data_IF_377426647200
#
_entry.id   IF_377426647200
#
_cell.length_a   1.000
_cell.length_b   1.000
_cell.length_c   1.000
_cell.angle_alpha   90.00
_cell.angle_beta   90.00
_cell.angle_gamma   90.00
#
_symmetry.space_group_name_H-M   'P 1'
#
loop_
_entity.id
_entity.type
_entity.pdbx_description
1 polymer ?
#
# COMPACT_ATOMS: atom_id res chain seq x y z
N UNK A 1 -9.85 -14.26 -11.86
CA UNK A 1 -8.91 -13.56 -12.53
C UNK A 1 -8.99 -13.19 -13.90
N UNK A 2 -9.50 -12.91 -14.83
CA UNK A 2 -9.42 -12.40 -16.28
C UNK A 2 -7.94 -12.10 -16.33
N UNK A 3 -7.02 -12.45 -17.39
CA UNK A 3 -5.34 -12.53 -17.65
C UNK A 3 -5.72 -11.08 -17.96
N UNK A 4 -6.21 -10.19 -18.38
CA UNK A 4 -6.42 -8.80 -18.57
C UNK A 4 -5.87 -7.95 -17.63
N UNK A 5 -6.53 -8.22 -16.14
CA UNK A 5 -6.47 -7.53 -14.82
C UNK A 5 -4.70 -6.77 -14.56
N UNK A 6 -4.78 -5.52 -14.20
CA UNK A 6 -3.78 -5.21 -13.59
C UNK A 6 -3.09 -5.14 -12.66
N UNK A 7 -3.59 -6.15 -11.70
CA UNK A 7 -2.98 -6.67 -10.06
C UNK A 7 -4.32 -7.92 -9.93
N UNK A 8 -2.94 -8.64 -9.55
CA UNK A 8 -3.79 -10.01 -9.15
C UNK A 8 -3.36 -9.84 -7.66
N UNK A 9 -4.72 -9.61 -7.01
CA UNK A 9 -4.78 -9.28 -5.50
C UNK A 9 -4.32 -10.66 -5.15
N UNK A 10 -3.20 -10.84 -3.85
CA UNK A 10 -3.04 -12.07 -3.53
C UNK A 10 -3.40 -11.52 -1.97
N UNK A 11 -3.83 -10.66 -0.73
CA UNK A 11 -4.32 -10.50 0.29
C UNK A 11 -4.39 -9.24 0.76
N UNK A 12 -5.82 -9.49 1.24
CA UNK A 12 -7.02 -8.27 2.20
C UNK A 12 -6.60 -8.42 3.55
N UNK A 13 -6.58 -7.20 4.13
CA UNK A 13 -6.31 -6.33 5.62
C UNK A 13 -5.25 -7.32 6.18
N UNK A 14 -4.21 -7.40 5.57
CA UNK A 14 -2.70 -8.14 5.57
C UNK A 14 -2.09 -7.86 7.20
N UNK A 15 -2.22 -8.24 7.86
CA UNK A 15 -1.20 -7.69 9.18
C UNK A 15 0.18 -8.63 9.33
N UNK A 16 1.29 -7.45 9.35
CA UNK A 16 2.52 -7.95 8.93
C UNK A 16 3.19 -8.85 10.39
N UNK A 17 3.76 -9.71 10.03
CA UNK A 17 4.01 -11.03 10.53
C UNK A 17 5.23 -10.34 11.83
N UNK A 18 5.29 -10.40 13.05
CA UNK A 18 6.23 -9.99 13.76
C UNK A 18 7.65 -10.50 13.63
N UNK A 19 7.76 -11.38 12.83
CA UNK A 19 9.44 -11.60 11.84
C UNK A 19 9.49 -10.23 10.63
N UNK A 20 8.57 -9.87 10.37
CA UNK A 20 8.68 -8.77 9.15
C UNK A 20 8.68 -7.74 10.18
N UNK A 21 8.01 -7.28 11.20
CA UNK A 21 8.48 -6.09 12.11
C UNK A 21 9.74 -5.66 12.28
N UNK A 22 10.47 -4.66 12.05
CA UNK A 22 11.47 -3.91 12.20
C UNK A 22 11.27 -3.02 13.43
N UNK A 23 11.94 -2.89 14.40
CA UNK A 23 12.19 -1.55 15.62
C UNK A 23 12.69 -0.34 14.56
N UNK A 24 12.18 0.67 14.17
CA UNK A 24 12.81 1.62 13.87
C UNK A 24 13.31 2.58 15.22
N UNK A 25 14.19 2.50 15.26
CA UNK A 25 15.88 3.35 15.51
C UNK A 25 15.25 3.40 17.41
N UNK A 26 15.21 2.33 17.81
CA UNK A 26 14.58 2.30 19.18
C UNK A 26 13.62 3.58 19.93
N UNK A 27 13.23 4.36 18.95
CA UNK A 27 11.95 5.62 19.44
C UNK A 27 10.65 4.21 19.98
N UNK A 28 10.73 4.57 21.38
CA UNK A 28 9.34 4.15 21.96
C UNK A 28 8.29 4.47 21.36
N UNK A 29 7.40 4.68 20.74
CA UNK A 29 6.14 5.06 20.42
C UNK A 29 5.33 5.02 22.26
N UNK A 30 5.02 6.65 21.82
CA UNK A 30 4.15 6.75 23.27
C UNK A 30 3.40 5.68 23.92
N UNK A 31 3.47 5.11 25.09
CA UNK A 31 3.23 3.85 25.66
C UNK A 31 3.87 2.87 25.36
N UNK A 32 4.75 2.53 24.61
CA UNK A 32 5.29 0.92 24.67
C UNK A 32 5.05 -0.21 23.80
N UNK A 33 3.47 0.36 23.18
CA UNK A 33 2.67 -0.73 22.06
C UNK A 33 3.22 0.00 20.95
N UNK A 34 3.88 -0.73 19.94
CA UNK A 34 4.15 -0.40 18.54
C UNK A 34 2.60 -1.52 17.73
N UNK A 35 1.68 -0.18 17.51
CA UNK A 35 0.92 -0.69 16.68
C UNK A 35 1.38 -1.99 15.67
N UNK A 36 1.11 -3.34 15.01
CA UNK A 36 1.11 -3.98 14.02
C UNK A 36 0.63 -3.41 12.71
N UNK A 37 1.50 -3.26 11.91
CA UNK A 37 1.20 -2.35 11.04
C UNK A 37 -0.29 -3.25 10.12
N UNK A 38 -1.64 -2.71 9.71
CA UNK A 38 -1.92 -3.24 8.31
C UNK A 38 -2.19 -2.71 7.07
N UNK A 39 -2.31 -3.64 6.22
CA UNK A 39 -2.32 -2.96 4.66
C UNK A 39 -3.60 -3.39 3.95
N UNK A 40 -4.32 -2.49 3.96
CA UNK A 40 -5.63 -2.99 3.01
C UNK A 40 -5.26 -3.96 2.21
N UNK A 41 -4.44 -4.02 0.79
CA UNK A 41 -4.40 -4.74 -0.25
C UNK A 41 -2.87 -4.95 -0.14
N UNK A 42 -2.57 -6.44 -0.29
CA UNK A 42 -1.55 -7.04 -0.92
C UNK A 42 -1.64 -7.51 -2.31
N UNK A 43 -0.95 -7.11 -3.45
CA UNK A 43 -1.02 -7.23 -4.82
C UNK A 43 -0.13 -7.97 -5.29
N UNK A 44 -0.21 -8.65 -6.77
CA UNK A 44 1.02 -8.30 -7.63
C UNK A 44 0.48 -7.81 -8.98
N UNK A 45 1.33 -6.93 -9.62
CA UNK A 45 1.39 -6.10 -10.49
C UNK A 45 1.77 -6.72 -11.44
N UNK A 46 0.80 -7.56 -12.45
CA UNK A 46 0.78 -8.32 -13.83
C UNK A 46 1.84 -8.55 -14.95
N UNK A 47 1.87 -7.65 -14.95
CA UNK A 47 3.16 -6.48 -16.11
C UNK A 47 4.62 -6.97 -15.97
N UNK A 48 4.63 -6.67 -14.38
CA UNK A 48 6.06 -7.00 -14.18
C UNK A 48 6.71 -7.78 -12.83
N UNK A 49 5.39 -8.51 -12.67
CA UNK A 49 5.35 -9.59 -11.61
C UNK A 49 5.66 -8.92 -10.14
N UNK A 50 5.51 -7.42 -9.75
CA UNK A 50 6.00 -6.63 -8.67
C UNK A 50 5.08 -7.03 -7.57
N UNK A 51 5.72 -7.18 -6.45
CA UNK A 51 4.79 -7.10 -5.22
C UNK A 51 4.42 -5.28 -4.67
N UNK A 52 3.08 -5.15 -4.79
CA UNK A 52 2.54 -4.31 -4.41
C UNK A 52 1.94 -4.12 -3.21
N UNK A 53 2.11 -3.01 -2.09
CA UNK A 53 1.03 -2.74 -0.75
C UNK A 53 0.45 -1.67 -1.24
N UNK A 54 -1.01 -1.91 -1.48
CA UNK A 54 -1.74 -0.68 -1.46
C UNK A 54 -2.81 -0.39 -0.37
N UNK A 55 -2.83 1.06 0.18
CA UNK A 55 -2.90 1.33 1.01
C UNK A 55 -4.67 2.33 0.54
N UNK A 56 -5.61 1.78 1.54
CA UNK A 56 -7.38 2.21 0.49
C UNK A 56 -7.36 4.00 1.44
N UNK A 57 -7.84 4.82 0.57
CA UNK A 57 -8.62 6.22 1.17
C UNK A 57 -9.33 6.33 0.49
N UNK A 58 -10.88 6.72 1.52
CA UNK A 58 -11.69 7.66 0.79
C UNK A 58 -12.01 8.86 1.40
N UNK A 59 -12.39 9.97 0.75
CA UNK A 59 -12.69 11.27 0.82
C UNK A 59 -11.39 12.23 1.85
N UNK A 60 -11.89 12.97 1.97
CA UNK A 60 -11.18 13.85 2.44
C UNK A 60 -10.46 13.76 3.58
N UNK A 61 -11.33 13.25 4.32
CA UNK A 61 -11.19 12.92 6.35
C UNK A 61 -10.38 11.31 6.56
N UNK A 62 -9.77 11.20 4.93
CA UNK A 62 -9.01 9.56 5.10
C UNK A 62 -7.55 10.03 5.15
N UNK A 63 -7.53 11.48 4.75
CA UNK A 63 -6.16 11.83 4.48
C UNK A 63 -5.01 12.43 5.71
N UNK A 64 -5.80 12.60 6.52
CA UNK A 64 -5.22 13.53 7.62
C UNK A 64 -4.75 12.32 9.17
N UNK A 65 -4.13 12.76 9.73
CA UNK A 65 -4.17 11.29 11.03
C UNK A 65 -5.69 11.59 11.94
N UNK A 66 -5.20 10.23 12.86
CA UNK A 66 -3.91 9.65 12.70
C UNK A 66 -3.92 8.42 12.12
N UNK A 67 -4.63 8.22 11.26
CA UNK A 67 -4.73 7.21 9.90
C UNK A 67 -4.66 7.83 8.75
N UNK A 68 -3.93 8.79 8.12
CA UNK A 68 -3.90 9.43 7.24
C UNK A 68 -2.26 8.89 6.36
N UNK A 69 -2.37 9.55 5.48
CA UNK A 69 -1.56 9.22 4.03
C UNK A 69 0.11 9.36 4.51
N UNK A 70 0.53 10.12 5.44
CA UNK A 70 1.78 9.65 6.20
C UNK A 70 1.88 9.01 6.82
N UNK A 71 1.70 8.46 8.00
CA UNK A 71 1.38 7.53 8.63
C UNK A 71 1.29 6.17 8.06
N UNK A 72 0.41 5.66 7.14
CA UNK A 72 0.43 4.44 6.26
C UNK A 72 1.88 4.68 5.57
N UNK A 73 2.49 5.43 5.16
CA UNK A 73 3.95 5.64 4.32
C UNK A 73 4.69 5.50 5.23
N UNK A 74 4.62 5.83 6.22
CA UNK A 74 5.61 5.70 7.79
C UNK A 74 5.87 4.30 7.38
N UNK A 75 4.58 3.45 8.17
CA UNK A 75 4.24 2.23 8.55
C UNK A 75 4.90 1.11 7.38
N UNK A 76 4.49 1.80 6.07
CA UNK A 76 5.27 0.92 5.44
C UNK A 76 6.95 0.53 5.27
N UNK A 77 7.46 2.06 5.29
CA UNK A 77 9.01 2.47 5.34
C UNK A 77 9.73 1.62 6.12
N UNK A 78 9.05 1.70 7.81
CA UNK A 78 9.57 1.22 9.17
C UNK A 78 9.31 -0.23 9.11
N UNK A 79 8.70 -0.81 8.29
CA UNK A 79 8.33 -2.40 8.27
C UNK A 79 9.00 -3.23 6.95
N UNK A 80 9.19 -2.78 6.14
CA UNK A 80 9.12 -3.26 5.04
C UNK A 80 10.21 -2.59 3.95
N UNK A 81 10.11 -0.93 3.89
CA UNK A 81 10.72 0.19 2.74
C UNK A 81 12.29 -0.16 3.64
N UNK A 82 12.63 -0.03 4.60
CA UNK A 82 13.98 0.45 4.72
C UNK A 82 15.15 -0.53 5.24
N UNK A 83 14.30 -1.92 5.46
CA UNK A 83 15.58 -2.57 6.34
C UNK A 83 15.33 -3.93 5.40
N UNK A 84 16.62 -4.30 4.93
CA UNK A 84 16.53 -5.25 3.97
C UNK A 84 16.05 -6.62 3.85
N UNK A 85 16.29 -6.93 5.42
CA UNK A 85 16.13 -8.44 6.29
C UNK A 85 14.53 -8.49 6.42
N UNK A 86 14.16 -7.59 6.80
CA UNK A 86 12.44 -7.08 6.97
C UNK A 86 11.60 -7.39 5.66
N UNK A 87 12.82 -6.58 4.75
CA UNK A 87 12.05 -6.77 3.29
C UNK A 87 11.65 -7.95 2.55
N UNK A 88 13.00 -9.14 2.91
CA UNK A 88 13.22 -10.10 2.39
C UNK A 88 12.55 -10.73 3.38
N UNK A 89 12.23 -11.07 4.40
CA UNK A 89 11.39 -11.68 4.98
C UNK A 89 9.07 -11.81 4.99
N UNK A 90 9.11 -10.61 4.11
CA UNK A 90 7.92 -9.54 4.04
C UNK A 90 7.82 -10.71 2.34
N UNK A 91 8.59 -10.62 1.33
CA UNK A 91 8.75 -11.14 0.21
C UNK A 91 8.72 -12.56 0.29
N UNK A 92 9.28 -12.90 1.19
CA UNK A 92 9.43 -14.26 1.27
C UNK A 92 7.84 -14.79 1.32
N UNK A 93 7.31 -14.48 2.68
CA UNK A 93 5.83 -14.55 3.21
C UNK A 93 5.47 -14.95 2.22
N UNK A 94 4.81 -13.12 1.32
CA UNK A 94 4.16 -13.31 0.39
C UNK A 94 4.16 -14.34 -0.74
N UNK A 95 5.17 -14.80 -1.02
CA UNK A 95 5.59 -15.96 -1.96
C UNK A 95 5.30 -17.37 -1.31
N UNK A 96 4.93 -17.41 0.08
CA UNK A 96 4.60 -18.77 0.65
C UNK A 96 2.86 -18.68 0.95
N UNK A 97 1.97 -17.45 0.84
CA UNK A 97 0.94 -16.97 0.58
C UNK A 97 0.16 -16.99 -1.00
N UNK A 98 1.28 -16.91 -2.16
CA UNK A 98 1.17 -16.97 -3.40
C UNK A 98 0.92 -18.27 -3.28
N UNK A 99 1.74 -19.06 -3.23
CA UNK A 99 1.73 -20.79 -3.68
C UNK A 99 0.44 -21.64 -3.11
N UNK A 100 0.55 -20.84 -1.54
CA UNK A 100 -0.98 -21.54 -0.77
C UNK A 100 -2.01 -21.35 -1.84
N UNK A 101 -2.04 -20.21 -2.49
CA UNK A 101 -3.83 -19.80 -3.18
C UNK A 101 -3.51 -20.38 -4.33
N UNK A 102 -2.18 -20.25 -4.69
CA UNK A 102 -2.24 -20.85 -5.94
C UNK A 102 -2.03 -21.95 -6.55
N UNK A 103 -1.33 -22.49 -5.72
CA UNK A 103 -1.31 -24.78 -5.88
C UNK A 103 -1.78 -25.57 -5.13
N UNK A 104 -2.27 -24.66 -3.58
CA UNK A 104 -3.03 -25.78 -2.62
C UNK A 104 -4.50 -25.45 -3.01
N UNK A 105 -4.64 -24.19 -3.26
CA UNK A 105 -6.33 -23.61 -3.23
C UNK A 105 -6.72 -23.55 -4.69
N UNK A 106 -6.01 -23.44 -5.99
CA UNK A 106 -6.31 -23.36 -6.95
C UNK A 106 -7.13 -21.96 -7.36
N UNK A 107 -7.20 -20.56 -6.15
CA UNK A 107 -7.75 -19.40 -6.27
C UNK A 107 -6.80 -18.32 -7.44
N UNK A 108 -5.45 -18.47 -7.52
CA UNK A 108 -4.44 -17.90 -8.61
C UNK A 108 -4.27 -18.64 -9.31
N UNK A 109 -3.67 -17.49 -10.85
CA UNK A 109 -3.88 -18.73 -11.92
C UNK A 109 -2.01 -19.06 -11.50
N UNK A 110 -1.92 -20.20 -12.52
CA UNK A 110 -0.13 -20.58 -12.67
C UNK A 110 0.70 -19.96 -12.97
N UNK A 111 0.49 -18.85 -13.86
CA UNK A 111 1.64 -18.13 -14.19
C UNK A 111 1.76 -16.88 -13.82
N UNK A 112 0.64 -16.79 -12.55
CA UNK A 112 1.25 -15.44 -11.20
C UNK A 112 2.22 -15.90 -10.90
N UNK A 113 3.30 -14.86 -10.60
CA UNK A 113 4.52 -15.10 -9.81
C UNK A 113 5.04 -14.02 -9.42
N UNK A 114 5.70 -13.84 -8.09
CA UNK A 114 6.66 -12.47 -7.34
C UNK A 114 7.87 -12.33 -8.28
N UNK A 115 8.20 -11.63 -8.84
CA UNK A 115 9.96 -11.04 -9.00
C UNK A 115 10.41 -10.89 -7.68
N UNK A 116 11.03 -11.58 -7.48
CA UNK A 116 11.77 -11.03 -5.90
C UNK A 116 13.15 -10.44 -6.29
N UNK A 117 13.59 -9.76 -7.43
CA UNK A 117 14.41 -9.12 -7.53
C UNK A 117 14.34 -7.98 -7.53
N UNK A 118 13.18 -7.60 -7.42
CA UNK A 118 11.96 -6.19 -7.46
C UNK A 118 12.06 -6.19 -6.35
N UNK A 119 11.69 -4.48 -5.65
CA UNK A 119 11.64 -4.46 -4.30
C UNK A 119 10.05 -3.84 -4.04
N UNK A 120 9.30 -4.15 -3.17
CA UNK A 120 7.98 -3.99 -2.93
C UNK A 120 7.43 -2.60 -3.36
N UNK A 121 6.40 -2.28 -4.10
CA UNK A 121 6.21 -0.65 -4.26
C UNK A 121 4.82 -0.67 -3.06
N UNK A 122 5.05 0.64 -3.01
CA UNK A 122 3.99 1.29 -2.11
C UNK A 122 3.07 2.33 -2.59
N UNK A 123 1.82 1.64 -2.89
CA UNK A 123 1.15 3.31 -3.40
C UNK A 123 -0.44 3.30 -2.56
N UNK A 124 -1.11 4.52 -2.84
CA UNK A 124 -2.00 4.69 -2.22
C UNK A 124 -3.32 4.23 -3.76
N UNK A 125 -4.58 4.12 -3.17
CA UNK A 125 -5.22 3.95 -4.18
C UNK A 125 -6.68 4.95 -3.29
N UNK A 126 -7.38 5.85 -4.15
CA UNK A 126 -7.67 7.04 -3.73
C UNK A 126 -9.25 7.43 -4.08
N UNK A 127 -10.04 6.76 -3.44
CA UNK A 127 -11.72 7.30 -3.89
C UNK A 127 -11.98 8.40 -4.05
N UNK A 128 -12.57 9.35 -4.87
CA UNK A 128 -12.74 10.20 -4.53
C UNK A 128 -14.55 10.35 -3.97
N UNK A 129 -14.72 11.38 -3.00
CA UNK A 129 -16.07 11.57 -3.00
C UNK A 129 -16.57 13.26 -3.08
N UNK A 130 -17.65 12.71 -3.99
CA UNK A 130 -18.19 13.95 -4.42
C UNK A 130 -19.46 14.55 -3.28
N UNK A 131 -19.35 13.96 -2.12
CA UNK A 131 -20.23 15.00 -0.83
C UNK A 131 -19.82 15.54 0.10
N UNK A 132 -18.02 15.82 -0.13
CA UNK A 132 -17.42 16.61 0.67
C UNK A 132 -17.89 18.20 0.01
N UNK A 133 -18.06 19.04 0.67
CA UNK A 133 -18.52 20.26 0.81
C UNK A 133 -17.42 21.38 0.36
N UNK A 134 -16.44 21.05 1.16
CA UNK A 134 -15.28 21.65 1.05
C UNK A 134 -14.41 21.62 -0.17
N UNK A 135 -14.22 20.24 -0.53
CA UNK A 135 -13.49 19.63 -1.61
C UNK A 135 -14.45 18.93 -2.38
N UNK A 136 -15.23 19.64 -3.18
CA UNK A 136 -16.14 18.84 -4.35
C UNK A 136 -16.04 18.41 -5.45
N UNK A 137 -14.70 18.61 -5.94
CA UNK A 137 -13.48 18.18 -7.23
C UNK A 137 -12.94 17.33 -7.04
N UNK A 138 -12.96 16.27 -8.01
CA UNK A 138 -11.65 15.52 -8.13
C UNK A 138 -10.45 16.46 -8.29
N UNK A 139 -10.23 17.30 -9.04
CA UNK A 139 -8.99 18.20 -8.85
C UNK A 139 -8.83 18.95 -7.15
N UNK A 140 -9.63 19.72 -6.34
CA UNK A 140 -9.47 19.72 -5.42
C UNK A 140 -9.41 18.31 -4.17
N UNK A 141 -9.43 17.53 -4.38
CA UNK A 141 -9.16 16.85 -3.53
C UNK A 141 -7.72 16.17 -4.13
N UNK A 142 -6.95 15.92 -5.12
CA UNK A 142 -6.01 15.32 -5.64
C UNK A 142 -5.40 16.87 -5.29
N UNK A 143 -5.71 17.90 -4.73
CA UNK A 143 -4.22 18.92 -4.42
C UNK A 143 -4.22 18.78 -2.69
N UNK A 144 -4.93 18.44 -2.20
CA UNK A 144 -5.25 18.22 -0.63
C UNK A 144 -4.22 16.87 -0.51
N UNK A 145 -4.35 15.58 -1.56
CA UNK A 145 -3.76 14.65 -1.29
C UNK A 145 -2.08 14.65 -1.32
N UNK A 146 -2.09 16.00 -2.59
CA UNK A 146 -0.50 15.96 -2.61
C UNK A 146 -0.38 16.66 -1.72
N UNK A 147 -0.72 17.85 -0.88
CA UNK A 147 -0.10 18.68 -0.04
C UNK A 147 0.18 17.26 1.01
N UNK A 148 -0.46 16.63 1.59
CA UNK A 148 -0.60 15.99 2.93
C UNK A 148 0.69 14.83 2.69
N UNK A 149 0.52 14.48 1.16
CA UNK A 149 2.16 13.48 0.93
C UNK A 149 3.75 14.38 0.59
N UNK A 150 3.42 15.43 0.39
CA UNK A 150 4.34 16.25 0.44
C UNK A 150 4.75 17.03 1.83
N UNK A 151 4.03 17.10 2.91
CA UNK A 151 4.19 17.29 4.13
C UNK A 151 5.66 16.98 5.05
N UNK A 152 6.51 17.76 4.66
CA UNK A 152 7.84 17.11 5.60
C UNK A 152 7.51 16.70 7.13
N UNK A 153 8.03 15.82 7.32
CA UNK A 153 8.06 15.16 8.78
C UNK A 153 9.09 15.93 9.53
N UNK A 154 8.98 16.43 10.70
CA UNK A 154 9.79 17.28 11.44
C UNK A 154 10.51 16.71 12.09
N UNK A 155 10.81 15.40 11.73
CA UNK A 155 11.95 14.41 11.96
C UNK A 155 13.05 14.24 10.83
N UNK A 156 13.24 14.83 10.09
CA UNK A 156 13.95 14.79 8.50
C UNK A 156 14.19 13.23 8.18
N UNK A 157 13.25 12.33 7.80
CA UNK A 157 13.17 11.20 7.15
C UNK A 157 12.44 11.63 6.32
N UNK A 158 12.76 12.01 5.28
CA UNK A 158 12.63 11.69 3.82
C UNK A 158 12.10 10.34 3.24
N UNK A 159 10.94 9.71 3.58
CA UNK A 159 10.37 8.48 2.83
C UNK A 159 10.50 8.60 1.38
N UNK A 160 11.75 7.72 0.64
CA UNK A 160 11.69 7.40 -0.36
C UNK A 160 10.70 6.29 -0.53
N UNK A 161 9.17 6.46 -0.73
CA UNK A 161 8.13 5.43 -1.14
C UNK A 161 7.86 5.90 -2.39
N UNK A 162 7.75 5.25 -3.56
CA UNK A 162 6.76 5.71 -4.96
C UNK A 162 5.75 6.42 -4.75
N UNK A 163 5.84 7.99 -5.07
CA UNK A 163 4.39 8.45 -4.68
C UNK A 163 3.18 8.39 -5.90
N UNK A 164 3.02 7.14 -5.89
CA UNK A 164 2.21 6.38 -7.00
C UNK A 164 0.94 6.18 -6.17
N UNK A 165 -0.29 7.34 -6.56
CA UNK A 165 -1.59 6.95 -6.61
C UNK A 165 -2.79 6.86 -7.28
N UNK A 166 -3.51 5.84 -7.29
CA UNK A 166 -4.18 5.14 -8.37
C UNK A 166 -5.83 5.66 -7.57
N UNK A 167 -6.31 6.57 -8.64
CA UNK A 167 -7.52 7.58 -8.36
C UNK A 167 -8.55 7.11 -8.96
N UNK A 168 -9.44 6.86 -8.12
CA UNK A 168 -10.70 6.08 -8.22
C UNK A 168 -11.41 6.76 -8.28
N UNK A 169 -13.05 6.73 -9.34
CA UNK A 169 -13.95 7.40 -9.26
C UNK A 169 -14.97 6.58 -8.57
N UNK A 170 -16.07 7.57 -8.15
CA UNK A 170 -16.98 7.30 -6.94
C UNK A 170 -17.67 5.95 -7.59
N UNK A 171 -17.89 4.88 -7.29
CA UNK A 171 -18.43 3.84 -7.45
C UNK A 171 -17.61 2.46 -8.60
N UNK A 172 -16.47 3.48 -8.63
CA UNK A 172 -15.27 2.35 -9.40
C UNK A 172 -14.42 1.47 -8.31
N UNK A 173 -14.66 -0.01 -8.53
CA UNK A 173 -13.69 -0.37 -7.15
C UNK A 173 -13.01 -1.48 -8.28
N UNK A 174 -12.52 -1.04 -9.78
CA UNK A 174 -11.70 -1.52 -10.29
C UNK A 174 -9.90 -0.61 -9.63
N UNK A 175 -9.14 -1.43 -9.68
CA UNK A 175 -7.25 -1.01 -9.77
C UNK A 175 -7.29 -0.59 -11.09
N UNK A 176 -7.51 -0.04 -11.54
CA UNK A 176 -7.05 0.60 -13.05
C UNK A 176 -5.10 1.46 -12.62
N UNK A 177 -4.99 1.02 -13.05
CA UNK A 177 -3.37 1.75 -13.67
C UNK A 177 -3.57 3.42 -14.21
N UNK A 178 -2.32 3.96 -13.86
CA UNK A 178 -2.02 5.27 -14.45
C UNK A 178 -2.22 5.13 -15.58
N UNK A 179 -2.84 5.76 -16.30
CA UNK A 179 -2.98 5.86 -17.77
C UNK A 179 -4.60 7.08 -18.35
N UNK A 180 -5.36 6.84 -17.61
CA UNK A 180 -6.47 7.82 -17.95
C UNK A 180 -7.68 7.78 -17.10
N UNK A 181 -7.01 9.40 -16.54
CA UNK A 181 -7.92 9.94 -16.43
C UNK A 181 -7.29 11.70 -17.02
#
# INVERSE_FOLDING_TARGET
NKDTDEYTILDLEYQVSKKSQFHYNGKRIKNGFIPTPRFDIIAIRNCDHKLCVIELKKGVKALNDPSGVQEHAESFANTIGYNKETKIAFVDEMNNVLKQKRDDLNLISKRIIIDTSLDPEFMFAYQFDSMDKQHPTLDSQKRLFKYYQNKDYTDGVNYAYDKKVLWLNEGDYTLKGKGEL
#
